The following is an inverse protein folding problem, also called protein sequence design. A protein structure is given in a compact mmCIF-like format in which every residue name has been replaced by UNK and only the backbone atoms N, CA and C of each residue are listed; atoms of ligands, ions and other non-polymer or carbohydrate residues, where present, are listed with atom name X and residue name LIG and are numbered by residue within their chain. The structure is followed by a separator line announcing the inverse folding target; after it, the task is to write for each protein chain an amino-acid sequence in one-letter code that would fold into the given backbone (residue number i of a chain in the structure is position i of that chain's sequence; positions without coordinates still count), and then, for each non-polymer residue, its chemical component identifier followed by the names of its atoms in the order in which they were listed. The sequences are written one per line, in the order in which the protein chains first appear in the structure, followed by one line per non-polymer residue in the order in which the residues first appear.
data_IF_683718186986
#
_entry.id   IF_683718186986
#
_cell.length_a   1.000
_cell.length_b   1.000
_cell.length_c   1.000
_cell.angle_alpha   90.00
_cell.angle_beta   90.00
_cell.angle_gamma   90.00
#
_symmetry.space_group_name_H-M   'P 1'
#
loop_
_entity.id
_entity.type
_entity.pdbx_description
1 polymer ?
#
# COMPACT_ATOMS: atom_id res chain seq x y z
N UNK A 1 34.40 0.63 -26.46
CA UNK A 1 35.44 -0.09 -25.54
C UNK A 1 34.39 -0.79 -24.98
N UNK A 2 34.26 -2.31 -25.81
CA UNK A 2 33.74 -3.63 -25.15
C UNK A 2 34.27 -3.78 -24.18
N UNK A 3 33.48 -3.84 -23.10
CA UNK A 3 33.01 -4.73 -21.91
C UNK A 3 33.28 -6.03 -21.56
N UNK A 4 34.36 -6.45 -20.71
CA UNK A 4 34.40 -7.72 -20.49
C UNK A 4 33.08 -8.42 -19.76
N UNK A 5 32.72 -9.53 -19.75
CA UNK A 5 31.16 -10.39 -19.38
C UNK A 5 31.10 -9.57 -17.87
N UNK A 6 31.88 -10.16 -16.60
CA UNK A 6 32.00 -9.31 -15.30
C UNK A 6 31.74 -7.82 -15.26
N UNK A 7 32.42 -6.91 -16.00
CA UNK A 7 32.05 -5.77 -16.28
C UNK A 7 30.55 -5.33 -16.70
N UNK A 8 30.20 -6.08 -17.85
CA UNK A 8 29.05 -6.09 -18.13
C UNK A 8 27.59 -6.42 -16.60
N UNK A 9 27.96 -7.09 -16.14
CA UNK A 9 27.16 -7.47 -15.30
C UNK A 9 27.48 -6.68 -14.12
N UNK A 10 28.51 -6.03 -13.62
CA UNK A 10 28.39 -4.89 -13.01
C UNK A 10 27.72 -4.06 -13.23
N UNK A 11 27.36 -3.66 -14.28
CA UNK A 11 26.51 -2.51 -15.16
C UNK A 11 25.61 -2.82 -14.95
N UNK A 12 24.81 -4.18 -15.08
CA UNK A 12 23.23 -4.70 -15.22
C UNK A 12 23.33 -4.73 -13.67
N UNK A 13 23.73 -4.88 -12.87
CA UNK A 13 23.88 -4.99 -11.38
C UNK A 13 23.00 -3.73 -10.87
N UNK A 14 24.05 -2.66 -11.57
CA UNK A 14 24.10 -0.87 -10.73
C UNK A 14 22.86 -0.46 -11.36
N UNK A 15 22.42 -1.11 -12.52
CA UNK A 15 20.92 -0.13 -13.29
C UNK A 15 19.61 -0.69 -12.54
N UNK A 16 19.88 -2.26 -12.61
CA UNK A 16 18.86 -2.67 -11.82
C UNK A 16 18.55 -2.41 -10.23
N UNK A 17 19.54 -2.04 -9.42
CA UNK A 17 19.73 -0.89 -8.23
C UNK A 17 19.02 0.45 -7.97
N UNK A 18 19.29 1.04 -9.29
CA UNK A 18 19.01 2.43 -9.56
C UNK A 18 17.78 2.33 -10.02
N UNK A 19 17.25 1.51 -10.89
CA UNK A 19 15.77 1.55 -11.39
C UNK A 19 14.88 0.93 -10.17
N UNK A 20 15.00 0.09 -9.36
CA UNK A 20 14.79 -0.55 -8.19
C UNK A 20 14.37 0.87 -7.29
N UNK A 21 14.93 1.58 -6.67
CA UNK A 21 15.10 2.35 -5.97
C UNK A 21 13.98 3.46 -6.61
N UNK A 22 14.62 3.75 -7.84
CA UNK A 22 13.56 5.12 -8.34
C UNK A 22 11.91 4.27 -8.24
N UNK A 23 11.39 2.73 -8.43
CA UNK A 23 10.65 2.64 -8.40
C UNK A 23 9.79 2.08 -7.61
N UNK A 24 10.65 2.44 -6.29
CA UNK A 24 9.61 1.84 -5.05
C UNK A 24 8.80 2.52 -4.74
N UNK A 25 7.70 1.67 -4.73
CA UNK A 25 6.12 2.33 -3.90
C UNK A 25 6.61 3.05 -2.29
N UNK A 26 7.53 2.58 -1.73
CA UNK A 26 7.78 3.11 -0.31
C UNK A 26 8.56 3.80 0.04
N UNK A 27 8.71 4.57 -1.18
CA UNK A 27 9.87 5.50 -0.96
C UNK A 27 11.49 5.22 -1.05
N UNK A 28 12.32 6.00 -0.90
CA UNK A 28 13.55 6.00 -1.45
C UNK A 28 13.94 5.65 0.72
N UNK A 29 15.46 6.08 0.42
CA UNK A 29 16.17 6.09 1.70
C UNK A 29 15.35 7.08 2.84
N UNK A 30 15.38 6.59 3.89
CA UNK A 30 14.69 7.94 4.66
C UNK A 30 13.22 7.86 4.90
N UNK A 31 12.46 7.83 3.55
CA UNK A 31 11.29 8.27 3.35
C UNK A 31 11.17 9.15 2.09
N UNK A 32 12.12 9.47 1.69
CA UNK A 32 12.59 10.37 0.60
C UNK A 32 11.80 10.05 -0.64
N UNK A 33 10.74 10.66 -1.53
CA UNK A 33 10.42 10.81 -2.30
C UNK A 33 10.81 10.24 -3.64
N UNK A 34 10.46 9.09 -4.38
CA UNK A 34 10.98 8.79 -5.58
C UNK A 34 9.83 8.87 -6.64
N UNK A 35 9.94 8.53 -7.88
CA UNK A 35 9.56 8.92 -9.10
C UNK A 35 8.39 8.32 -8.48
N UNK A 36 8.02 7.14 -8.66
CA UNK A 36 6.77 6.03 -8.70
C UNK A 36 6.28 6.53 -7.03
N UNK A 37 6.35 6.73 -5.97
CA UNK A 37 5.40 7.81 -4.81
C UNK A 37 5.31 9.37 -5.46
N UNK A 38 5.84 10.01 -5.99
CA UNK A 38 5.30 11.13 -6.82
C UNK A 38 4.47 10.66 -8.05
N UNK A 39 4.62 9.82 -8.15
CA UNK A 39 3.17 9.39 -9.48
C UNK A 39 2.04 9.07 -9.04
N UNK A 40 1.92 8.12 -7.99
CA UNK A 40 1.15 7.62 -6.98
C UNK A 40 0.25 8.65 -6.36
N UNK A 41 1.19 10.11 -5.89
CA UNK A 41 0.44 11.04 -4.75
C UNK A 41 -0.03 12.26 -5.99
N UNK A 42 0.46 12.37 -7.18
CA UNK A 42 -0.39 12.47 -8.39
C UNK A 42 -1.62 11.83 -8.80
N UNK A 43 -1.58 10.62 -9.08
CA UNK A 43 -2.80 10.27 -8.91
C UNK A 43 -4.02 10.05 -7.89
N UNK A 44 -3.43 9.98 -7.27
CA UNK A 44 -4.31 10.78 -5.54
C UNK A 44 -5.02 12.15 -5.61
N UNK A 45 -4.15 13.14 -6.02
CA UNK A 45 -4.53 14.19 -6.22
C UNK A 45 -5.85 14.20 -7.06
N UNK A 46 -5.94 14.08 -8.45
CA UNK A 46 -6.60 13.63 -9.62
C UNK A 46 -7.77 13.09 -9.02
N UNK A 47 -7.69 11.74 -8.29
CA UNK A 47 -9.07 11.13 -7.54
C UNK A 47 -9.85 11.82 -6.38
N UNK A 48 -8.76 12.72 -6.06
CA UNK A 48 -10.05 13.73 -4.74
C UNK A 48 -9.99 14.61 -5.21
N UNK A 49 -9.81 15.50 -6.74
CA UNK A 49 -10.50 15.73 -7.44
C UNK A 49 -11.54 16.11 -8.66
N UNK A 50 -11.93 15.00 -8.89
CA UNK A 50 -12.35 14.83 -10.10
C UNK A 50 -13.21 13.63 -10.34
N UNK A 51 -12.33 12.44 -9.06
CA UNK A 51 -12.65 11.13 -9.22
C UNK A 51 -12.05 10.06 -10.16
N UNK A 52 -10.92 10.77 -10.71
CA UNK A 52 -9.81 10.00 -12.11
C UNK A 52 -9.40 8.57 -10.93
N UNK A 53 -9.71 7.32 -10.94
CA UNK A 53 -9.09 6.02 -10.93
C UNK A 53 -8.06 5.65 -11.68
N UNK A 54 -7.65 6.00 -12.87
CA UNK A 54 -6.53 5.90 -13.53
C UNK A 54 -6.15 6.64 -14.68
N UNK A 55 -4.80 6.33 -14.60
CA UNK A 55 -3.85 6.88 -15.82
C UNK A 55 -3.28 6.30 -16.60
N UNK A 56 -3.47 6.19 -18.08
CA UNK A 56 -2.91 5.71 -19.14
C UNK A 56 -1.19 6.03 -19.71
N UNK A 57 -0.37 5.32 -19.43
CA UNK A 57 0.90 5.35 -19.74
C UNK A 57 1.20 5.65 -21.16
N UNK A 58 1.47 6.39 -21.73
CA UNK A 58 1.74 6.61 -23.20
C UNK A 58 3.15 7.06 -23.94
N UNK A 59 3.72 6.36 -24.55
CA UNK A 59 4.95 6.50 -25.09
C UNK A 59 5.14 7.03 -26.25
N UNK A 60 5.56 8.37 -26.89
CA UNK A 60 5.43 8.15 -28.50
C UNK A 60 4.14 7.93 -29.23
N UNK A 61 3.14 8.17 -28.43
CA UNK A 61 1.68 8.11 -28.94
C UNK A 61 1.20 6.87 -28.99
N UNK A 62 2.03 5.55 -28.08
CA UNK A 62 1.61 4.25 -28.28
C UNK A 62 1.28 4.22 -26.61
N UNK A 63 0.28 3.12 -26.22
CA UNK A 63 -0.46 3.08 -24.28
C UNK A 63 0.46 2.09 -24.60
N UNK A 64 1.49 2.08 -23.33
CA UNK A 64 2.22 1.15 -22.59
C UNK A 64 1.81 0.33 -21.46
N UNK A 65 1.13 0.95 -20.86
CA UNK A 65 0.77 0.55 -19.55
C UNK A 65 -0.36 1.57 -18.73
N UNK A 66 -1.00 1.26 -17.41
CA UNK A 66 -1.60 2.07 -16.64
C UNK A 66 -1.17 2.27 -15.45
N UNK A 67 -1.68 3.16 -14.69
CA UNK A 67 -1.30 3.35 -13.00
C UNK A 67 -3.01 3.52 -12.69
N UNK A 68 -3.70 3.04 -11.68
CA UNK A 68 -4.55 2.81 -11.00
C UNK A 68 -4.23 2.38 -9.40
N UNK A 69 -5.60 3.14 -9.31
CA UNK A 69 -6.07 3.86 -7.82
C UNK A 69 -6.88 1.98 -7.54
N UNK A 70 -6.57 1.49 -6.14
CA UNK A 70 -7.21 0.25 -5.58
C UNK A 70 -8.20 0.86 -4.89
N UNK A 71 -9.41 1.32 -5.02
CA UNK A 71 -10.53 1.57 -4.40
C UNK A 71 -11.27 0.00 -3.44
N UNK A 72 -12.08 0.48 -2.42
CA UNK A 72 -12.35 -0.84 -1.73
C UNK A 72 -14.23 -0.72 -3.06
N UNK A 73 -14.68 -1.48 -3.08
CA UNK A 73 -16.33 -1.57 -3.08
C UNK A 73 -17.28 -0.55 -2.81
N UNK A 74 -18.16 0.02 -3.33
CA UNK A 74 -19.24 0.67 -2.57
C UNK A 74 -20.13 -0.39 -2.10
N UNK A 75 -20.33 -0.99 -0.56
CA UNK A 75 -20.94 -1.26 -0.16
C UNK A 75 -22.46 -0.92 0.88
N UNK A 76 -24.03 -1.27 -0.15
CA UNK A 76 -25.07 -0.97 0.21
C UNK A 76 -25.48 -2.05 0.84
N UNK A 77 -26.43 -1.88 1.66
CA UNK A 77 -27.18 -2.75 3.19
C UNK A 77 -27.32 -2.32 4.28
N UNK A 78 -28.91 -3.17 4.70
CA UNK A 78 -29.52 -2.68 6.17
C UNK A 78 -27.70 -2.87 7.30
N UNK A 79 -27.73 -2.42 7.84
CA UNK A 79 -27.02 -2.81 9.02
C UNK A 79 -27.49 -2.30 10.72
N UNK A 80 -27.11 -3.11 11.23
CA UNK A 80 -27.53 -2.78 13.01
C UNK A 80 -26.31 -1.49 13.18
N UNK A 81 -26.94 -0.34 13.73
CA UNK A 81 -26.18 0.96 13.94
C UNK A 81 -26.88 0.65 15.41
N UNK A 82 -25.20 1.29 16.49
CA UNK A 82 -25.49 1.87 17.78
C UNK A 82 -26.04 2.76 17.84
N UNK A 83 -27.45 3.32 18.25
CA UNK A 83 -28.02 4.83 18.21
C UNK A 83 -27.52 4.85 19.92
N UNK A 84 -27.41 4.50 20.71
CA UNK A 84 -27.48 4.75 22.21
C UNK A 84 -26.09 3.47 22.86
N UNK A 85 -24.85 3.97 23.42
CA UNK A 85 -24.02 3.29 23.73
C UNK A 85 -24.09 2.74 24.75
N UNK A 86 -24.48 3.55 25.78
CA UNK A 86 -24.72 3.30 26.97
C UNK A 86 -25.89 2.44 27.41
N UNK A 87 -27.18 2.32 26.47
CA UNK A 87 -28.19 1.30 26.73
C UNK A 87 -27.50 -0.43 26.10
N UNK A 88 -26.87 -0.13 25.14
CA UNK A 88 -26.13 -1.16 24.51
C UNK A 88 -25.00 -1.79 25.54
N UNK A 89 -24.61 -0.99 26.15
CA UNK A 89 -23.83 -1.45 27.05
C UNK A 89 -24.39 -2.33 28.06
N UNK A 90 -25.37 -1.56 28.72
CA UNK A 90 -26.05 -1.82 29.71
C UNK A 90 -26.71 -3.47 29.53
N UNK A 91 -27.26 -3.05 28.35
CA UNK A 91 -28.13 -4.53 27.54
C UNK A 91 -26.90 -5.74 27.81
N UNK A 92 -25.78 -5.46 27.16
CA UNK A 92 -24.61 -6.55 26.93
C UNK A 92 -24.11 -7.31 28.17
N UNK A 93 -24.13 -6.26 29.43
CA UNK A 93 -23.97 -6.41 30.73
C UNK A 93 -25.21 -7.77 31.05
N UNK A 94 -25.93 -7.37 31.32
CA UNK A 94 -27.39 -7.59 32.01
C UNK A 94 -28.39 -8.40 31.17
N UNK A 95 -28.11 -8.70 29.67
CA UNK A 95 -29.00 -9.45 29.38
C UNK A 95 -28.44 -10.91 29.00
N UNK A 96 -28.94 -12.39 29.18
CA UNK A 96 -28.43 -13.14 28.66
C UNK A 96 -28.19 -13.08 27.23
N UNK A 97 -28.38 -12.80 26.17
CA UNK A 97 -28.28 -12.56 25.18
C UNK A 97 -27.03 -11.38 25.12
N UNK A 98 -26.92 -10.38 25.54
CA UNK A 98 -25.69 -9.48 25.76
C UNK A 98 -24.12 -10.21 26.28
N UNK A 99 -24.36 -11.53 27.46
CA UNK A 99 -23.29 -12.16 27.69
C UNK A 99 -22.91 -13.12 26.87
N UNK A 100 -23.81 -13.83 26.13
CA UNK A 100 -23.84 -14.76 25.32
C UNK A 100 -22.78 -14.18 23.72
N UNK A 101 -23.47 -12.75 23.31
CA UNK A 101 -22.35 -12.13 22.57
C UNK A 101 -21.00 -11.87 22.86
N UNK A 102 -20.94 -11.33 23.69
CA UNK A 102 -19.87 -11.05 24.53
C UNK A 102 -18.37 -12.75 24.69
N UNK A 103 -19.57 -14.11 24.90
CA UNK A 103 -18.67 -14.59 24.62
C UNK A 103 -18.07 -15.50 23.45
N UNK A 104 -19.12 -14.83 22.28
CA UNK A 104 -18.77 -14.95 20.60
C UNK A 104 -17.29 -14.33 20.42
N UNK A 105 -17.79 -12.98 21.14
CA UNK A 105 -16.75 -11.90 20.48
C UNK A 105 -15.40 -12.46 21.51
N UNK A 106 -15.31 -12.95 22.22
CA UNK A 106 -14.29 -13.61 23.41
C UNK A 106 -13.65 -14.81 22.56
N UNK A 107 -14.68 -15.73 21.81
CA UNK A 107 -13.93 -16.86 20.84
C UNK A 107 -13.47 -16.01 19.34
N UNK A 108 -13.28 -15.42 19.26
CA UNK A 108 -12.96 -14.77 18.01
C UNK A 108 -11.44 -14.31 18.10
N UNK A 109 -10.63 -14.25 17.44
CA UNK A 109 -9.03 -13.82 18.48
C UNK A 109 -8.65 -12.59 17.51
N UNK A 110 -9.16 -11.99 16.82
CA UNK A 110 -9.00 -10.84 16.24
C UNK A 110 -9.61 -9.62 17.12
N UNK A 111 -10.86 -10.12 17.63
CA UNK A 111 -11.40 -9.19 18.34
C UNK A 111 -11.22 -9.17 19.73
N UNK A 112 -11.22 -10.60 20.11
CA UNK A 112 -10.56 -10.91 21.66
C UNK A 112 -9.55 -10.11 22.18
N UNK A 113 -8.54 -9.93 20.64
CA UNK A 113 -7.34 -8.82 20.72
C UNK A 113 -7.95 -7.82 21.17
N UNK A 114 -8.68 -6.96 20.40
CA UNK A 114 -9.07 -5.40 20.36
C UNK A 114 -10.08 -5.14 21.80
N UNK A 115 -10.38 -6.16 22.39
CA UNK A 115 -11.25 -6.39 23.30
C UNK A 115 -10.16 -5.76 24.78
N UNK A 116 -8.85 -6.50 24.13
CA UNK A 116 -7.74 -6.46 25.13
C UNK A 116 -6.87 -4.72 25.68
N UNK A 117 -6.74 -4.72 23.88
CA UNK A 117 -6.37 -3.59 24.27
C UNK A 117 -7.29 -2.49 24.66
N UNK A 118 -8.31 -2.61 24.22
CA UNK A 118 -9.41 -1.73 24.90
C UNK A 118 -9.40 -1.34 25.97
N UNK A 119 -9.54 -2.42 26.85
CA UNK A 119 -8.95 -2.32 28.49
C UNK A 119 -8.15 -2.07 29.10
N UNK A 120 -6.95 -2.35 28.20
CA UNK A 120 -5.53 -2.15 28.84
C UNK A 120 -5.26 -0.64 28.29
N UNK A 121 -5.95 0.28 27.96
CA UNK A 121 -5.38 1.45 27.29
C UNK A 121 -5.17 2.57 28.86
N UNK A 122 -5.85 2.21 29.50
CA UNK A 122 -5.41 2.84 31.53
C UNK A 122 -4.46 2.40 31.97
N UNK A 123 -3.85 1.58 31.64
CA UNK A 123 -2.56 0.64 32.36
C UNK A 123 -3.10 -0.55 33.08
N UNK A 124 -4.25 -0.98 33.11
CA UNK A 124 -5.07 -2.09 33.49
C UNK A 124 -4.67 -3.16 33.07
N UNK A 125 -4.01 -3.91 33.98
CA UNK A 125 -4.21 -5.33 32.99
C UNK A 125 -6.01 -6.63 33.52
N UNK A 126 -6.45 -6.65 32.78
CA UNK A 126 -7.70 -7.54 33.13
C UNK A 126 -7.35 -8.79 33.42
N UNK A 127 -8.21 -9.63 34.53
CA UNK A 127 -8.07 -10.77 35.04
C UNK A 127 -8.19 -11.65 34.03
N UNK A 128 -7.36 -12.64 34.00
CA UNK A 128 -7.28 -13.76 33.16
C UNK A 128 -6.24 -13.62 31.85
N UNK A 129 -5.71 -12.40 31.93
CA UNK A 129 -4.97 -11.96 30.65
C UNK A 129 -3.28 -12.03 31.09
N UNK A 130 -2.57 -12.23 30.60
CA UNK A 130 -0.88 -12.31 30.61
C UNK A 130 0.27 -11.27 30.05
N UNK A 131 1.33 -10.88 30.46
CA UNK A 131 1.60 -10.31 29.02
C UNK A 131 2.80 -10.93 28.47
N UNK A 132 3.02 -10.64 27.10
CA UNK A 132 3.86 -11.19 26.36
C UNK A 132 4.89 -10.19 25.08
N UNK A 133 5.87 -10.91 25.22
CA UNK A 133 6.66 -9.64 24.52
C UNK A 133 6.15 -10.07 22.87
N UNK A 134 5.89 -8.99 21.81
CA UNK A 134 5.89 -9.71 20.60
C UNK A 134 6.27 -8.83 19.79
N UNK A 135 6.72 -9.08 18.39
CA UNK A 135 7.26 -7.78 17.71
C UNK A 135 6.89 -7.72 16.33
N UNK A 136 6.05 -7.15 16.06
CA UNK A 136 5.16 -7.17 14.35
C UNK A 136 5.24 -5.51 13.48
N UNK A 137 5.95 -6.14 12.14
CA UNK A 137 6.40 -4.72 11.72
C UNK A 137 4.93 -3.99 10.78
N UNK A 138 4.43 -2.93 10.79
CA UNK A 138 3.48 -2.56 9.92
C UNK A 138 3.60 -2.80 8.83
N UNK A 139 2.69 -2.44 8.00
CA UNK A 139 1.67 -2.84 6.52
C UNK A 139 1.11 -1.93 6.10
N UNK A 140 1.40 -1.55 4.98
CA UNK A 140 0.90 -0.60 3.47
C UNK A 140 -0.03 -1.37 2.56
N UNK A 141 -1.33 -1.09 2.07
CA UNK A 141 -1.69 -2.12 1.31
C UNK A 141 -1.06 -1.68 -0.66
N UNK A 142 -0.58 -0.13 -0.50
CA UNK A 142 -0.51 0.00 -1.82
C UNK A 142 -1.47 0.69 -3.05
N UNK A 143 -0.35 1.12 -4.37
CA UNK A 143 -1.17 1.33 -5.03
C UNK A 143 -0.82 -0.05 -6.70
N UNK A 144 -1.46 0.10 -7.82
CA UNK A 144 -0.61 -1.26 -8.59
C UNK A 144 -0.32 0.07 -9.96
N UNK A 145 0.89 -0.61 -10.49
CA UNK A 145 1.52 -0.16 -11.83
C UNK A 145 1.60 -1.21 -12.62
N UNK A 146 0.70 -1.38 -14.10
CA UNK A 146 1.03 -2.62 -15.34
C UNK A 146 1.39 -1.99 -16.47
N UNK A 147 2.97 -2.32 -16.65
CA UNK A 147 3.52 -1.82 -17.92
C UNK A 147 3.97 -2.85 -18.71
N UNK A 148 3.82 -2.53 -19.69
CA UNK A 148 4.36 -4.13 -21.00
C UNK A 148 6.07 -3.23 -21.50
N UNK A 149 6.55 -4.41 -20.97
CA UNK A 149 7.72 -4.13 -21.60
C UNK A 149 7.79 -4.05 -23.13
N UNK A 150 6.95 -5.10 -23.69
CA UNK A 150 7.61 -5.20 -25.29
C UNK A 150 6.98 -4.10 -26.23
N UNK A 151 5.93 -3.39 -25.14
CA UNK A 151 5.19 -2.15 -25.94
C UNK A 151 6.39 -0.99 -25.41
N UNK A 152 6.35 -1.00 -24.52
CA UNK A 152 7.70 0.24 -23.68
C UNK A 152 8.74 -0.25 -24.73
N UNK A 153 9.66 -0.80 -25.25
CA UNK A 153 10.32 -1.18 -26.28
C UNK A 153 10.28 -0.81 -27.82
N UNK A 154 8.74 -1.57 -28.23
CA UNK A 154 8.49 -1.04 -28.99
C UNK A 154 8.46 0.33 -29.75
N UNK A 155 7.52 1.15 -28.67
CA UNK A 155 7.28 2.87 -28.92
C UNK A 155 8.47 3.34 -28.36
N UNK A 156 9.56 3.14 -27.88
CA UNK A 156 11.02 4.14 -28.07
C UNK A 156 11.73 3.73 -28.96
N UNK A 157 11.61 3.02 -30.06
CA UNK A 157 12.44 1.99 -31.05
C UNK A 157 13.89 2.24 -31.05
N UNK A 158 14.50 3.53 -31.84
CA UNK A 158 16.02 4.02 -31.84
C UNK A 158 16.96 4.87 -30.71
N UNK A 159 15.29 4.84 -30.08
CA UNK A 159 15.52 6.09 -28.79
C UNK A 159 16.02 5.32 -27.42
N UNK A 160 15.51 4.09 -27.53
CA UNK A 160 15.90 3.66 -26.80
C UNK A 160 17.00 3.28 -25.82
N UNK A 161 18.34 3.45 -26.30
CA UNK A 161 19.23 4.03 -25.75
C UNK A 161 19.71 5.18 -25.12
N UNK A 162 18.60 6.46 -25.86
CA UNK A 162 19.11 7.69 -25.04
C UNK A 162 18.25 7.64 -23.71
N UNK A 163 17.16 7.07 -24.08
CA UNK A 163 16.09 7.03 -22.95
C UNK A 163 16.84 6.68 -21.35
N UNK A 164 17.23 4.91 -22.03
CA UNK A 164 18.14 4.46 -20.70
C UNK A 164 19.22 5.64 -20.49
N UNK A 165 20.00 6.42 -20.91
CA UNK A 165 20.79 7.06 -20.52
C UNK A 165 20.64 8.45 -19.43
N UNK A 166 19.01 8.35 -20.26
CA UNK A 166 18.96 9.80 -18.96
C UNK A 166 18.20 9.34 -18.11
N UNK A 167 17.47 7.88 -17.83
CA UNK A 167 17.48 7.22 -16.60
C UNK A 167 18.62 7.27 -15.52
N UNK A 168 19.46 6.77 -16.13
CA UNK A 168 20.55 6.85 -14.96
C UNK A 168 21.66 8.47 -14.81
N UNK A 169 21.44 9.20 -15.53
CA UNK A 169 22.15 10.59 -15.69
C UNK A 169 21.48 11.39 -14.21
N UNK A 170 20.64 11.02 -13.67
CA UNK A 170 19.43 11.74 -12.59
C UNK A 170 19.27 13.05 -13.30
N UNK A 171 18.12 13.22 -14.27
CA UNK A 171 17.69 14.63 -14.67
C UNK A 171 18.77 15.92 -14.78
N UNK A 172 19.48 16.01 -15.72
CA UNK A 172 19.49 17.80 -15.62
C UNK A 172 18.93 18.04 -17.08
N UNK A 173 18.03 18.52 -16.91
CA UNK A 173 17.57 19.59 -17.72
C UNK A 173 17.09 20.80 -16.97
#
# INVERSE_FOLDING_TARGET
MELTDIQRLAVAEAMGKAIKEMTNPRGGAHGAPTLRTECDDALRADFEQDGTDRRRIVINGQEVGTLSARLSKPESGTRVVVSDGGELLYWLRNSDGGRDALGRLLADPKTRQAIVDAATVDGELPDGCRVEDYERPAAWLGTTLRVDVKKVGAALGAELPSAVVGLLGGGEE
#
